data_IF_554663418575
#
_entry.id   IF_554663418575
#
_cell.length_a   1.000
_cell.length_b   1.000
_cell.length_c   1.000
_cell.angle_alpha   90.00
_cell.angle_beta   90.00
_cell.angle_gamma   90.00
#
_symmetry.space_group_name_H-M   'P 1'
#
loop_
_entity.id
_entity.type
_entity.pdbx_description
1 polymer ?
#
# COMPACT_ATOMS: atom_id res chain seq x y z
N UNK A 1 9.56 -16.34 -30.06
CA UNK A 1 9.70 -17.98 -30.61
C UNK A 1 10.72 -18.60 -31.07
N UNK A 2 12.01 -18.17 -31.53
CA UNK A 2 13.29 -18.89 -31.41
C UNK A 2 13.52 -19.65 -30.15
N UNK A 3 13.24 -19.06 -29.10
CA UNK A 3 14.22 -19.40 -27.84
C UNK A 3 13.11 -20.84 -27.46
N UNK A 4 11.57 -20.88 -27.37
CA UNK A 4 10.35 -21.73 -27.45
C UNK A 4 11.09 -23.29 -28.01
N UNK A 5 11.12 -22.83 -29.31
CA UNK A 5 10.88 -23.50 -30.24
C UNK A 5 12.75 -24.16 -29.64
N UNK A 6 13.72 -23.72 -29.60
CA UNK A 6 15.61 -24.20 -29.29
C UNK A 6 14.76 -25.52 -27.94
N UNK A 7 14.22 -24.87 -26.91
CA UNK A 7 13.82 -25.54 -25.73
C UNK A 7 12.97 -26.79 -26.08
N UNK A 8 11.69 -26.68 -27.15
CA UNK A 8 11.36 -27.71 -27.33
C UNK A 8 11.98 -28.76 -27.76
N UNK A 9 12.95 -28.08 -29.18
CA UNK A 9 13.56 -29.07 -29.76
C UNK A 9 14.85 -30.17 -29.07
N UNK A 10 15.35 -29.47 -27.53
CA UNK A 10 16.24 -29.94 -26.51
C UNK A 10 15.27 -30.93 -25.93
N UNK A 11 13.83 -31.14 -25.52
CA UNK A 11 13.26 -31.30 -24.20
C UNK A 11 12.74 -32.43 -25.18
N UNK A 12 11.80 -32.19 -26.57
CA UNK A 12 10.67 -33.20 -26.66
C UNK A 12 11.71 -34.37 -27.64
N UNK A 13 11.59 -35.10 -27.46
CA UNK A 13 11.71 -36.48 -28.85
C UNK A 13 12.89 -37.46 -28.36
N UNK A 14 13.61 -37.14 -26.73
CA UNK A 14 14.59 -38.15 -26.40
C UNK A 14 14.42 -38.07 -24.76
N UNK A 15 14.94 -39.40 -24.99
CA UNK A 15 14.49 -39.81 -23.48
C UNK A 15 16.21 -39.53 -22.84
N UNK A 16 15.71 -38.67 -21.55
CA UNK A 16 16.31 -37.81 -21.01
C UNK A 16 16.95 -37.88 -19.20
N UNK A 17 17.79 -38.21 -18.50
CA UNK A 17 17.94 -38.68 -17.17
C UNK A 17 17.60 -37.28 -17.08
N UNK A 18 16.92 -37.25 -15.58
CA UNK A 18 16.42 -36.17 -14.92
C UNK A 18 17.79 -35.23 -14.45
N UNK A 19 18.92 -36.32 -14.48
CA UNK A 19 20.33 -34.75 -14.34
C UNK A 19 20.53 -34.08 -15.79
N UNK A 20 20.51 -35.05 -16.63
CA UNK A 20 20.24 -34.66 -18.12
C UNK A 20 19.46 -33.39 -18.16
N UNK A 21 18.02 -33.48 -17.74
CA UNK A 21 17.34 -32.09 -17.24
C UNK A 21 17.92 -31.27 -16.78
N UNK A 22 18.35 -31.11 -15.54
CA UNK A 22 18.22 -30.11 -14.96
C UNK A 22 19.78 -29.71 -15.28
N UNK A 23 21.08 -30.43 -16.36
CA UNK A 23 21.93 -29.54 -17.10
C UNK A 23 21.50 -29.02 -18.48
N UNK A 24 20.70 -29.29 -18.76
CA UNK A 24 19.89 -28.60 -20.23
C UNK A 24 19.62 -27.48 -19.61
N UNK A 25 18.86 -27.58 -18.78
CA UNK A 25 17.78 -26.49 -17.68
C UNK A 25 18.62 -25.26 -17.53
N UNK A 26 19.51 -26.13 -17.27
CA UNK A 26 20.89 -24.85 -16.07
C UNK A 26 21.75 -24.62 -17.05
N UNK A 27 21.70 -24.92 -18.52
CA UNK A 27 22.33 -24.14 -20.14
C UNK A 27 21.83 -23.44 -20.29
N UNK A 28 20.53 -23.26 -20.55
CA UNK A 28 20.00 -22.61 -20.85
C UNK A 28 18.90 -21.31 -20.12
N UNK A 29 19.70 -21.28 -18.84
CA UNK A 29 19.10 -20.25 -17.73
C UNK A 29 18.34 -20.67 -16.63
N UNK A 30 18.12 -21.91 -16.82
CA UNK A 30 16.48 -21.67 -16.26
C UNK A 30 16.58 -22.73 -14.38
N UNK A 31 15.85 -22.32 -13.92
CA UNK A 31 15.90 -22.81 -12.25
C UNK A 31 14.62 -23.84 -12.17
N UNK A 32 14.99 -24.97 -11.35
CA UNK A 32 13.88 -26.11 -10.77
C UNK A 32 12.80 -25.18 -10.12
N UNK A 33 11.84 -24.76 -9.92
CA UNK A 33 10.84 -24.96 -8.93
C UNK A 33 10.30 -25.80 -8.10
N UNK A 34 10.89 -25.75 -6.92
CA UNK A 34 9.79 -26.63 -5.62
C UNK A 34 8.49 -25.95 -5.54
N UNK A 35 7.81 -28.08 -5.78
CA UNK A 35 6.57 -27.62 -6.02
C UNK A 35 6.00 -28.50 -4.31
N UNK A 36 5.24 -27.53 -3.60
CA UNK A 36 5.00 -28.02 -2.07
C UNK A 36 3.57 -29.28 -2.45
N UNK A 37 3.53 -29.90 -3.66
CA UNK A 37 2.44 -30.44 -3.55
C UNK A 37 2.98 -31.18 -4.94
N UNK A 38 3.08 -32.71 -4.27
CA UNK A 38 3.00 -34.09 -4.55
C UNK A 38 2.75 -34.56 -5.91
N UNK A 39 3.13 -34.12 -6.90
CA UNK A 39 2.66 -34.48 -8.39
C UNK A 39 4.17 -35.02 -9.07
N UNK A 40 4.32 -36.49 -8.56
CA UNK A 40 5.20 -36.58 -9.04
C UNK A 40 5.94 -36.79 -10.60
N UNK A 41 4.89 -36.61 -11.15
CA UNK A 41 4.95 -36.45 -12.97
C UNK A 41 5.36 -34.97 -13.62
N UNK A 42 5.32 -33.90 -12.99
CA UNK A 42 5.47 -32.81 -13.16
C UNK A 42 6.69 -31.86 -12.44
N UNK A 43 7.44 -31.70 -13.35
CA UNK A 43 8.65 -30.89 -12.81
C UNK A 43 8.26 -29.36 -13.40
N UNK A 44 8.82 -28.45 -12.94
CA UNK A 44 8.85 -26.91 -13.19
C UNK A 44 9.71 -26.53 -13.73
N UNK A 45 10.16 -25.43 -14.27
CA UNK A 45 11.61 -24.84 -14.51
C UNK A 45 11.41 -23.06 -14.51
N UNK A 46 11.84 -22.47 -14.04
CA UNK A 46 11.37 -20.76 -14.52
C UNK A 46 12.61 -20.26 -15.01
N UNK A 47 12.31 -19.31 -15.63
CA UNK A 47 13.44 -18.09 -16.11
C UNK A 47 12.90 -16.39 -15.34
N UNK A 48 13.22 -16.49 -14.46
CA UNK A 48 12.64 -14.73 -13.58
C UNK A 48 12.90 -13.50 -14.25
N UNK A 49 14.21 -13.81 -14.65
CA UNK A 49 14.20 -12.35 -15.79
C UNK A 49 13.67 -12.14 -17.22
N UNK A 50 13.71 -13.93 -18.01
CA UNK A 50 12.71 -13.24 -18.91
C UNK A 50 11.30 -13.64 -18.78
N UNK A 51 11.21 -14.06 -17.39
CA UNK A 51 9.05 -14.69 -17.34
C UNK A 51 8.57 -15.74 -18.08
N UNK A 52 10.13 -16.87 -18.00
CA UNK A 52 9.55 -18.15 -18.55
C UNK A 52 9.21 -19.03 -17.72
N UNK A 53 7.81 -19.53 -17.88
CA UNK A 53 8.01 -21.16 -17.09
C UNK A 53 7.43 -22.09 -17.92
N UNK A 54 8.13 -23.27 -17.60
CA UNK A 54 7.87 -24.55 -18.75
C UNK A 54 8.10 -25.61 -17.46
N UNK A 55 6.64 -26.20 -17.93
CA UNK A 55 5.68 -27.52 -17.31
C UNK A 55 6.58 -28.70 -17.90
N UNK A 56 7.47 -29.51 -17.93
CA UNK A 56 7.63 -30.63 -18.16
C UNK A 56 7.00 -31.80 -17.62
N UNK A 57 6.56 -32.65 -18.07
CA UNK A 57 5.94 -33.66 -18.04
C UNK A 57 6.73 -35.37 -18.20
N UNK A 58 6.49 -36.01 -17.32
CA UNK A 58 6.78 -38.21 -18.19
C UNK A 58 5.89 -38.64 -18.54
N UNK A 59 5.87 -39.14 -19.77
CA UNK A 59 5.01 -39.52 -20.05
C UNK A 59 5.07 -41.35 -19.31
N UNK A 60 3.67 -41.91 -19.78
CA UNK A 60 3.66 -43.25 -19.40
C UNK A 60 5.05 -44.65 -19.72
N UNK A 61 5.70 -44.01 -20.57
CA UNK A 61 7.16 -44.68 -21.23
C UNK A 61 8.13 -43.94 -20.73
N UNK A 62 8.09 -42.80 -19.87
CA UNK A 62 8.95 -42.49 -19.03
C UNK A 62 9.89 -40.90 -19.70
N UNK A 63 9.27 -41.02 -20.78
CA UNK A 63 9.83 -39.82 -21.86
C UNK A 63 9.24 -38.47 -21.03
N UNK A 64 10.31 -37.37 -21.42
CA UNK A 64 10.54 -36.21 -20.88
C UNK A 64 9.54 -35.55 -21.97
N UNK A 65 8.63 -34.62 -21.38
CA UNK A 65 7.57 -33.71 -22.63
C UNK A 65 7.69 -32.10 -22.26
N UNK A 66 7.77 -31.49 -23.17
CA UNK A 66 7.60 -30.35 -22.57
C UNK A 66 6.15 -29.95 -23.33
N UNK A 67 5.00 -29.88 -21.79
CA UNK A 67 3.88 -30.07 -22.46
C UNK A 67 3.13 -28.76 -22.47
N UNK A 68 4.11 -27.51 -21.70
CA UNK A 68 3.84 -26.55 -21.60
C UNK A 68 4.39 -25.06 -21.28
N UNK A 69 4.98 -24.64 -22.31
CA UNK A 69 5.67 -22.92 -22.37
C UNK A 69 4.98 -21.76 -21.55
N UNK A 70 4.96 -21.07 -21.08
CA UNK A 70 3.96 -19.57 -20.51
C UNK A 70 5.05 -18.90 -20.31
N UNK A 71 5.37 -17.80 -21.52
CA UNK A 71 5.75 -16.69 -20.92
C UNK A 71 5.12 -15.45 -20.97
N UNK A 72 4.93 -14.50 -19.41
CA UNK A 72 4.52 -13.71 -19.44
C UNK A 72 4.99 -12.59 -20.82
N UNK A 73 3.57 -12.22 -21.64
CA UNK A 73 3.50 -11.47 -22.74
C UNK A 73 3.50 -10.31 -21.87
N UNK A 74 4.59 -9.42 -21.68
CA UNK A 74 4.13 -8.17 -20.99
C UNK A 74 4.55 -7.04 -22.67
N UNK A 75 3.75 -6.74 -23.59
CA UNK A 75 3.35 -6.25 -24.39
C UNK A 75 4.20 -5.03 -23.99
N UNK A 76 5.87 -4.42 -24.43
CA UNK A 76 6.71 -3.60 -24.01
C UNK A 76 5.56 -2.23 -24.18
N UNK A 77 5.29 -1.30 -23.00
CA UNK A 77 4.87 -0.24 -22.98
C UNK A 77 2.92 -0.70 -22.65
N UNK A 78 2.54 -1.58 -22.44
CA UNK A 78 1.18 -1.51 -22.01
C UNK A 78 1.54 -1.68 -20.26
N UNK A 79 1.55 -0.08 -19.62
CA UNK A 79 1.46 -0.60 -18.20
C UNK A 79 -0.12 -0.80 -18.01
N UNK A 80 0.04 -2.16 -16.85
CA UNK A 80 -0.93 -2.67 -16.18
C UNK A 80 -1.25 -1.11 -15.11
N UNK A 81 -2.05 -0.16 -15.41
CA UNK A 81 -2.01 1.26 -14.67
C UNK A 81 -3.23 0.50 -13.93
N UNK A 82 -3.13 -0.18 -12.87
CA UNK A 82 -3.92 -0.51 -11.76
C UNK A 82 -4.81 0.93 -10.95
N UNK A 83 -5.99 1.17 -10.94
CA UNK A 83 -6.22 2.07 -10.21
C UNK A 83 -6.80 2.24 -8.70
N UNK A 84 -6.39 3.35 -8.12
CA UNK A 84 -6.49 2.86 -6.51
C UNK A 84 -8.10 2.06 -6.02
N UNK A 85 -8.47 1.75 -4.80
CA UNK A 85 -9.74 1.71 -4.48
C UNK A 85 -10.29 3.31 -4.28
N UNK A 86 -11.12 3.34 -5.21
CA UNK A 86 -12.02 4.80 -5.26
C UNK A 86 -12.35 5.25 -3.58
N UNK A 87 -13.18 4.62 -3.19
CA UNK A 87 -14.32 5.13 -2.35
C UNK A 87 -13.92 3.83 -0.62
N UNK A 88 -14.57 4.65 0.54
CA UNK A 88 -14.42 3.58 1.71
C UNK A 88 -15.14 2.47 1.80
N UNK A 89 -16.36 2.94 1.15
CA UNK A 89 -17.38 1.97 1.23
C UNK A 89 -16.71 0.28 -0.08
N UNK A 90 -16.44 1.13 -0.97
CA UNK A 90 -15.90 -0.34 -1.91
C UNK A 90 -14.60 -0.89 -0.77
N UNK A 91 -13.96 -0.43 -0.38
CA UNK A 91 -12.68 -1.20 0.81
C UNK A 91 -13.54 -1.87 1.98
N UNK A 92 -14.56 -1.24 2.24
CA UNK A 92 -15.21 -1.66 3.60
C UNK A 92 -16.13 -3.22 2.44
N UNK A 93 -16.46 -3.04 1.33
CA UNK A 93 -17.34 -4.48 0.92
C UNK A 93 -16.28 -5.30 0.44
N UNK A 94 -15.20 -5.30 0.65
CA UNK A 94 -13.91 -5.91 0.00
C UNK A 94 -13.62 -6.66 1.61
N UNK A 95 -13.56 -5.59 2.27
CA UNK A 95 -12.95 -6.71 3.96
C UNK A 95 -14.41 -7.23 4.39
N UNK A 96 -15.22 -6.67 4.17
CA UNK A 96 -16.74 -7.93 4.75
C UNK A 96 -16.59 -8.68 3.96
N UNK A 97 -16.32 -8.62 2.93
CA UNK A 97 -16.27 -10.44 2.08
C UNK A 97 -15.60 -11.05 2.47
N UNK A 98 -14.34 -10.51 3.09
CA UNK A 98 -13.00 -11.58 3.85
C UNK A 98 -13.89 -11.79 5.29
N UNK A 99 -14.29 -10.55 5.97
CA UNK A 99 -15.16 -11.45 7.59
C UNK A 99 -15.88 -12.18 7.37
N UNK A 100 -16.98 -11.82 6.55
CA UNK A 100 -18.23 -12.88 6.69
C UNK A 100 -17.94 -13.81 6.19
N UNK A 101 -16.64 -14.34 5.10
CA UNK A 101 -16.13 -15.84 4.62
C UNK A 101 -15.11 -16.21 5.89
N UNK A 102 -14.98 -15.66 7.17
CA UNK A 102 -13.84 -16.47 7.93
C UNK A 102 -13.03 -16.20 7.63
N UNK A 103 -12.06 -15.56 6.56
CA UNK A 103 -11.19 -15.04 6.23
C UNK A 103 -10.42 -14.29 6.59
N UNK A 104 -10.08 -14.27 8.07
CA UNK A 104 -9.63 -13.24 9.05
C UNK A 104 -8.37 -12.76 9.36
N UNK A 105 -7.62 -13.83 8.21
CA UNK A 105 -5.94 -13.17 7.57
C UNK A 105 -5.96 -12.35 6.72
N UNK A 106 -6.76 -12.57 5.56
CA UNK A 106 -7.19 -11.26 4.67
C UNK A 106 -7.50 -10.25 4.93
N UNK A 107 -8.69 -10.58 5.73
CA UNK A 107 -9.74 -8.89 6.29
C UNK A 107 -7.98 -7.69 6.89
N UNK A 108 -7.59 -8.72 7.97
CA UNK A 108 -6.64 -7.88 8.64
C UNK A 108 -5.19 -7.61 7.78
N UNK A 109 -5.09 -8.20 6.28
CA UNK A 109 -3.65 -7.82 5.47
C UNK A 109 -4.30 -6.91 4.64
N UNK A 110 -5.65 -6.52 4.32
CA UNK A 110 -6.13 -5.65 3.47
C UNK A 110 -6.70 -4.24 3.95
N UNK A 111 -6.77 -4.10 5.56
CA UNK A 111 -6.75 -3.10 6.50
C UNK A 111 -5.63 -2.60 6.90
N UNK A 112 -3.88 -3.22 6.61
CA UNK A 112 -3.13 -2.79 7.04
C UNK A 112 -2.30 -1.98 5.75
N UNK A 113 -2.63 -2.85 4.98
CA UNK A 113 -2.09 -2.04 3.10
C UNK A 113 -2.96 -0.71 3.12
N UNK A 114 -4.23 -0.79 3.13
CA UNK A 114 -4.91 0.49 3.20
C UNK A 114 -4.63 1.11 4.67
N UNK A 115 -4.09 1.04 5.80
CA UNK A 115 -4.02 2.32 6.68
C UNK A 115 -2.43 2.74 6.88
N UNK A 116 -1.33 1.39 6.55
CA UNK A 116 -0.02 1.60 6.58
C UNK A 116 0.23 2.06 5.29
N UNK A 117 -0.25 2.11 3.98
CA UNK A 117 0.07 2.35 2.71
C UNK A 117 1.44 1.15 2.23
N UNK A 118 1.95 0.10 3.10
CA UNK A 118 2.61 -1.00 2.50
C UNK A 118 2.42 -2.14 1.51
N UNK A 119 3.45 -2.48 1.28
CA UNK A 119 3.64 -3.42 -0.01
C UNK A 119 3.19 -4.89 1.02
N UNK A 120 1.99 -5.27 0.00
CA UNK A 120 1.85 -6.71 0.33
C UNK A 120 2.74 -7.49 1.15
N UNK A 121 3.81 -7.39 0.61
CA UNK A 121 5.05 -8.41 0.81
C UNK A 121 6.03 -7.83 2.60
N UNK A 122 5.87 -6.59 2.48
CA UNK A 122 6.20 -6.20 3.82
C UNK A 122 5.08 -6.42 5.37
N UNK A 123 3.52 -6.14 4.70
CA UNK A 123 2.72 -6.64 5.74
C UNK A 123 2.69 -8.06 5.99
N UNK A 124 2.45 -9.18 5.14
CA UNK A 124 2.58 -10.55 5.75
C UNK A 124 3.58 -11.02 6.06
N UNK A 125 4.61 -10.36 5.93
CA UNK A 125 6.04 -10.50 6.63
C UNK A 125 6.24 -10.00 7.94
N UNK A 126 5.00 -9.22 8.48
CA UNK A 126 5.21 -8.77 9.78
C UNK A 126 5.01 -10.11 10.98
N UNK A 127 5.98 -9.91 12.49
CA UNK A 127 5.55 -11.04 13.46
C UNK A 127 5.08 -10.24 14.19
N UNK A 128 4.90 -10.80 15.23
CA UNK A 128 3.95 -10.34 16.67
C UNK A 128 5.28 -9.58 17.49
N UNK A 129 6.21 -9.76 17.14
CA UNK A 129 7.40 -8.74 17.87
C UNK A 129 7.34 -7.43 17.29
N UNK A 130 7.08 -7.46 15.83
CA UNK A 130 7.01 -6.24 15.19
C UNK A 130 5.80 -5.29 15.49
N UNK A 131 5.05 -5.87 16.24
CA UNK A 131 3.76 -5.09 16.70
C UNK A 131 3.78 -4.68 17.97
N UNK A 132 4.00 -5.79 18.84
CA UNK A 132 3.81 -5.73 20.03
C UNK A 132 5.75 -5.56 21.20
N UNK A 133 5.09 -4.54 21.91
CA UNK A 133 6.52 -4.93 22.87
C UNK A 133 6.85 -6.35 23.94
N UNK A 134 7.49 -6.17 24.25
CA UNK A 134 7.59 -7.59 25.41
C UNK A 134 7.08 -7.69 26.75
N UNK A 135 6.40 -6.60 27.12
CA UNK A 135 5.33 -6.40 28.04
C UNK A 135 3.83 -5.97 27.87
N UNK A 136 3.60 -6.99 26.58
CA UNK A 136 2.33 -6.79 26.25
C UNK A 136 2.00 -5.34 25.72
N UNK A 137 2.39 -4.62 25.39
CA UNK A 137 2.11 -3.09 24.65
C UNK A 137 2.30 -3.27 23.35
N UNK A 138 1.11 -2.50 22.59
CA UNK A 138 2.22 -2.17 21.17
C UNK A 138 2.84 -1.17 21.05
N UNK A 139 3.59 -1.75 20.23
CA UNK A 139 4.74 -0.64 19.72
C UNK A 139 4.06 0.87 19.18
N UNK A 140 4.48 2.09 19.18
CA UNK A 140 4.55 3.26 18.83
C UNK A 140 4.43 3.47 17.00
N UNK A 141 5.86 2.58 16.79
CA UNK A 141 6.06 2.70 15.56
C UNK A 141 6.69 1.27 14.86
N UNK A 142 5.75 1.07 13.79
CA UNK A 142 6.90 -0.29 13.09
C UNK A 142 8.17 0.85 12.29
N UNK A 143 8.84 -0.07 13.45
CA UNK A 143 10.68 0.57 12.75
C UNK A 143 10.96 -0.69 12.58
N UNK A 144 10.99 -1.89 11.99
CA UNK A 144 11.84 -2.65 11.78
C UNK A 144 11.00 -3.48 10.65
N UNK A 145 10.24 -3.07 9.32
CA UNK A 145 9.49 -2.98 8.29
C UNK A 145 10.96 -2.69 7.30
N UNK A 146 12.15 -3.42 7.02
CA UNK A 146 12.81 -3.05 6.06
C UNK A 146 11.99 -3.47 4.71
N UNK A 147 11.82 -2.61 4.34
CA UNK A 147 11.47 -2.41 2.36
C UNK A 147 12.32 -4.10 1.63
N UNK A 148 11.13 -5.10 1.23
CA UNK A 148 12.30 -6.77 0.36
C UNK A 148 13.01 -6.10 -0.59
N UNK A 149 12.33 -4.83 -1.25
CA UNK A 149 12.55 -4.67 -2.53
C UNK A 149 14.48 -3.68 -2.36
N UNK A 150 14.29 -2.69 -1.16
CA UNK A 150 15.83 -1.77 -1.02
C UNK A 150 16.05 -1.69 0.16
N UNK A 151 16.01 -2.78 0.56
CA UNK A 151 16.31 -2.84 2.34
C UNK A 151 16.29 -1.29 3.47
N UNK A 152 15.88 -0.83 3.06
CA UNK A 152 15.36 0.62 3.70
C UNK A 152 14.38 0.59 4.55
N UNK A 153 14.80 1.04 5.98
CA UNK A 153 13.62 0.76 7.27
C UNK A 153 13.01 2.19 6.95
N UNK A 154 11.45 2.24 7.10
CA UNK A 154 10.98 3.61 6.89
C UNK A 154 10.41 3.46 8.18
N UNK A 155 10.49 3.84 9.37
CA UNK A 155 9.48 4.51 10.47
C UNK A 155 8.68 4.93 10.18
N UNK A 156 6.77 4.09 10.50
CA UNK A 156 5.91 4.18 10.43
C UNK A 156 5.23 4.09 11.31
N UNK A 157 4.35 5.65 11.86
CA UNK A 157 3.49 5.18 13.43
C UNK A 157 2.41 4.21 13.42
N UNK A 158 2.31 3.51 14.34
CA UNK A 158 1.22 2.37 14.11
C UNK A 158 -0.11 3.05 14.65
N UNK A 159 -0.57 3.27 14.06
CA UNK A 159 -1.79 3.99 14.27
C UNK A 159 -2.75 3.22 15.39
N UNK A 160 -3.99 3.87 16.15
CA UNK A 160 -5.21 3.52 17.01
C UNK A 160 -6.11 2.79 15.45
N UNK A 161 -6.75 3.14 14.65
CA UNK A 161 -7.36 2.44 13.39
C UNK A 161 -6.12 0.68 13.43
N UNK A 162 -5.32 0.73 13.19
CA UNK A 162 -4.59 -0.36 12.39
C UNK A 162 -4.13 -1.62 13.92
N UNK A 163 -4.09 -0.59 14.89
CA UNK A 163 -4.27 -1.64 16.07
C UNK A 163 -5.62 -2.24 17.20
N UNK A 164 -6.76 -1.06 16.67
CA UNK A 164 -7.98 -1.64 16.42
C UNK A 164 -8.16 -2.92 15.95
N UNK A 165 -7.65 -2.89 14.64
CA UNK A 165 -8.22 -4.14 13.37
C UNK A 165 -7.04 -5.74 13.77
N UNK A 166 -5.71 -5.40 14.08
CA UNK A 166 -4.74 -6.00 15.21
C UNK A 166 -5.27 -7.11 16.35
N UNK A 167 -6.37 -5.84 17.21
CA UNK A 167 -7.22 -6.46 17.92
C UNK A 167 -8.34 -7.14 18.25
N UNK A 168 -8.82 -6.34 16.75
CA UNK A 168 -10.49 -7.36 16.32
C UNK A 168 -9.97 -8.96 15.82
N UNK A 169 -8.64 -8.74 15.10
CA UNK A 169 -8.24 -9.93 14.26
C UNK A 169 -7.86 -11.00 15.71
N UNK A 170 -7.03 -10.75 16.77
CA UNK A 170 -7.11 -11.31 17.77
C UNK A 170 -8.19 -12.12 18.42
N UNK A 171 -9.07 -11.19 18.73
CA UNK A 171 -10.42 -11.81 19.15
C UNK A 171 -11.26 -12.80 18.61
N UNK A 172 -11.40 -12.60 17.01
CA UNK A 172 -11.89 -13.30 15.46
C UNK A 172 -11.07 -14.98 15.63
N UNK A 173 -9.83 -14.74 15.69
CA UNK A 173 -9.14 -16.35 15.73
C UNK A 173 -8.55 -16.67 17.21
N UNK A 174 -8.85 -16.00 18.56
CA UNK A 174 -8.65 -16.28 19.63
C UNK A 174 -6.90 -16.38 19.73
N UNK A 175 -6.69 -15.77 19.01
CA UNK A 175 -4.76 -15.83 19.37
C UNK A 175 -4.25 -14.42 20.81
N UNK A 176 -3.53 -14.89 21.22
CA UNK A 176 -2.95 -14.60 22.34
C UNK A 176 -1.54 -14.20 21.69
N UNK A 177 -0.66 -13.09 21.47
CA UNK A 177 0.06 -12.30 20.47
C UNK A 177 1.44 -12.59 21.13
N UNK A 178 1.23 -12.95 22.71
CA UNK A 178 2.36 -12.81 23.35
C UNK A 178 2.98 -14.24 23.47
N UNK A 179 2.05 -15.19 22.74
CA UNK A 179 2.61 -16.87 23.15
C UNK A 179 2.75 -16.81 21.63
N UNK A 180 2.96 -16.71 20.66
CA UNK A 180 3.29 -16.16 19.39
C UNK A 180 4.60 -15.71 19.12
N UNK A 181 5.12 -14.83 20.34
CA UNK A 181 6.03 -13.33 20.38
C UNK A 181 7.19 -13.30 18.96
N UNK A 182 7.68 -14.34 18.68
CA UNK A 182 9.03 -14.18 17.48
C UNK A 182 8.23 -15.24 16.16
N UNK A 183 7.06 -15.54 15.93
CA UNK A 183 6.53 -15.67 15.21
C UNK A 183 5.72 -14.55 14.45
N UNK A 184 5.15 -15.61 12.77
CA UNK A 184 4.61 -14.32 11.92
C UNK A 184 3.28 -14.08 12.60
N UNK A 185 2.74 -13.20 12.44
CA UNK A 185 1.39 -12.85 12.20
C UNK A 185 0.56 -13.17 11.51
N UNK A 186 0.99 -13.81 10.41
CA UNK A 186 -0.02 -14.55 9.26
C UNK A 186 1.15 -15.46 8.91
N UNK A 187 0.35 -16.62 8.51
CA UNK A 187 0.45 -18.12 8.37
C UNK A 187 0.06 -17.76 6.45
N UNK A 188 -0.38 -17.00 5.80
CA UNK A 188 -0.64 -16.85 4.47
C UNK A 188 0.38 -15.67 3.49
N UNK A 189 0.76 -16.12 2.72
CA UNK A 189 1.85 -15.48 1.82
C UNK A 189 1.49 -14.48 0.51
N UNK A 190 1.69 -13.74 0.33
CA UNK A 190 1.46 -12.72 -0.88
C UNK A 190 0.51 -13.24 -2.08
N UNK A 191 1.40 -14.23 -2.65
CA UNK A 191 0.63 -14.74 -3.49
C UNK A 191 -1.07 -15.44 -3.15
N UNK A 192 -1.04 -16.10 -2.13
CA UNK A 192 -2.85 -16.68 -1.67
C UNK A 192 -3.65 -15.60 -1.05
N UNK A 193 -3.01 -14.27 -0.55
CA UNK A 193 -3.77 -12.59 -0.71
C UNK A 193 -4.08 -12.73 -1.83
N UNK A 194 -3.10 -12.47 -3.17
CA UNK A 194 -3.72 -11.42 -4.83
C UNK A 194 -4.50 -12.73 -5.13
N UNK A 195 -4.26 -13.45 -4.42
CA UNK A 195 -5.58 -15.06 -5.20
C UNK A 195 -7.32 -14.45 -5.22
N UNK A 196 -7.35 -14.32 -3.51
CA UNK A 196 -8.16 -14.03 -2.58
C UNK A 196 -8.62 -12.57 -2.66
N UNK A 197 -7.68 -11.57 -2.77
CA UNK A 197 -8.33 -10.46 -3.48
C UNK A 197 -9.02 -9.98 -4.83
N UNK A 198 -8.32 -10.65 -5.84
CA UNK A 198 -8.96 -10.77 -6.64
C UNK A 198 -10.64 -11.37 -6.85
N UNK A 199 -10.76 -12.42 -6.20
CA UNK A 199 -12.13 -12.65 -5.58
C UNK A 199 -12.93 -11.87 -5.17
N UNK A 200 -12.44 -11.51 -3.83
CA UNK A 200 -13.25 -10.26 -3.48
C UNK A 200 -13.42 -9.17 -4.31
N UNK A 201 -12.34 -8.64 -5.03
CA UNK A 201 -12.98 -7.68 -6.04
C UNK A 201 -13.74 -7.65 -7.01
N UNK A 202 -13.92 -9.35 -7.56
CA UNK A 202 -15.19 -9.75 -8.49
C UNK A 202 -16.00 -9.56 -7.76
N UNK A 203 -16.59 -10.25 -6.64
CA UNK A 203 -17.45 -10.47 -5.90
C UNK A 203 -18.33 -9.15 -5.53
N UNK A 204 -17.56 -8.26 -5.10
CA UNK A 204 -17.81 -6.34 -4.65
C UNK A 204 -18.54 -5.86 -6.09
N UNK A 205 -18.05 -6.36 -7.39
CA UNK A 205 -18.58 -5.68 -8.59
C UNK A 205 -17.72 -4.68 -8.76
N UNK A 206 -16.24 -4.85 -8.36
CA UNK A 206 -15.37 -3.18 -8.81
C UNK A 206 -15.22 -3.52 -10.02
N UNK A 207 -15.36 -2.77 -11.39
CA UNK A 207 -15.54 -2.71 -12.84
C UNK A 207 -14.38 -2.41 -13.36
N UNK A 208 -13.29 -1.83 -12.56
CA UNK A 208 -12.10 -1.25 -13.00
C UNK A 208 -10.58 -1.82 -13.20
N UNK A 209 -9.71 -1.96 -13.45
CA UNK A 209 -8.43 -2.57 -13.01
C UNK A 209 -7.81 -2.34 -11.44
N UNK A 210 -7.88 -3.22 -10.53
CA UNK A 210 -7.67 -3.68 -9.30
C UNK A 210 -6.75 -4.42 -8.55
N UNK A 211 -6.10 -4.48 -7.86
CA UNK A 211 -5.17 -5.24 -6.81
C UNK A 211 -4.54 -4.78 -5.06
N UNK A 212 -3.79 -5.74 -5.23
CA UNK A 212 -3.01 -5.62 -3.85
C UNK A 212 -2.37 -4.15 -4.30
N UNK A 213 -1.82 -3.34 -5.38
CA UNK A 213 -1.47 -1.81 -5.26
C UNK A 213 -2.52 -0.91 -4.81
N UNK A 214 -3.77 -1.50 -5.54
CA UNK A 214 -5.07 -0.48 -5.26
C UNK A 214 -5.56 0.10 -4.00
N UNK A 215 -5.30 -0.78 -2.92
CA UNK A 215 -5.58 -1.00 -1.75
C UNK A 215 -4.03 0.00 -1.25
N UNK A 216 -2.69 -0.14 -1.64
CA UNK A 216 -1.77 1.04 -0.99
C UNK A 216 -1.76 2.33 -1.51
N UNK A 217 -2.78 2.16 -3.16
CA UNK A 217 -2.43 3.56 -3.89
C UNK A 217 -4.22 3.95 -3.37
N UNK A 218 -5.02 3.57 -2.90
CA UNK A 218 -5.82 4.17 -1.67
C UNK A 218 -5.58 5.14 -0.33
N UNK A 219 -4.66 4.43 0.28
CA UNK A 219 -3.77 5.00 1.63
C UNK A 219 -3.47 6.47 0.65
N UNK A 220 -2.67 6.68 -0.18
CA UNK A 220 -1.94 7.64 -0.71
C UNK A 220 -2.70 9.39 -1.58
N UNK A 221 -3.92 8.52 -2.04
CA UNK A 221 -4.93 9.02 -2.34
C UNK A 221 -6.04 9.82 -1.49
N UNK A 222 -6.24 9.12 -0.38
CA UNK A 222 -6.89 9.44 0.64
C UNK A 222 -5.96 10.44 1.87
N UNK A 223 -4.61 10.16 1.96
CA UNK A 223 -4.15 11.02 2.49
C UNK A 223 -3.75 12.12 1.84
N UNK A 224 -3.87 12.47 0.18
CA UNK A 224 -3.80 13.71 -0.65
C UNK A 224 -5.30 14.60 -0.44
N UNK A 225 -6.54 13.72 -0.25
CA UNK A 225 -7.38 14.15 -0.41
C UNK A 225 -7.69 15.15 0.99
N UNK A 226 -7.14 14.30 2.15
CA UNK A 226 -7.03 15.03 3.42
C UNK A 226 -6.62 16.23 3.72
N UNK A 227 -5.53 16.12 3.06
CA UNK A 227 -4.34 17.00 3.12
C UNK A 227 -4.63 18.33 1.55
N UNK A 228 -5.71 18.88 0.88
CA UNK A 228 -5.67 19.38 -0.59
C UNK A 228 -4.46 20.88 -0.68
N UNK A 229 -4.53 20.91 0.49
CA UNK A 229 -3.59 22.67 0.55
C UNK A 229 -2.37 22.14 1.01
N UNK A 230 -2.01 21.44 1.58
CA UNK A 230 -0.20 21.19 1.68
C UNK A 230 0.32 21.24 0.56
N UNK A 231 0.88 21.62 0.18
CA UNK A 231 2.04 21.81 -1.08
C UNK A 231 3.24 20.84 -0.83
N UNK A 232 3.22 20.25 0.15
CA UNK A 232 4.59 19.05 0.66
C UNK A 232 3.57 17.96 0.45
N UNK A 233 2.22 17.80 0.65
CA UNK A 233 1.48 16.69 0.62
C UNK A 233 2.27 15.45 -0.44
N UNK A 234 2.25 15.64 -1.36
CA UNK A 234 2.69 14.79 -2.33
C UNK A 234 3.70 14.38 -2.17
N UNK A 235 5.03 15.10 -1.76
CA UNK A 235 6.34 14.68 -0.92
C UNK A 235 6.51 13.95 -0.26
N UNK A 236 5.65 14.19 1.17
CA UNK A 236 5.37 13.01 2.31
C UNK A 236 5.19 12.09 1.85
N UNK A 237 4.07 11.96 1.14
CA UNK A 237 3.47 10.50 0.27
C UNK A 237 4.66 9.98 -0.37
N UNK A 238 5.44 10.43 -1.16
CA UNK A 238 6.24 9.69 -2.16
C UNK A 238 7.18 9.26 -0.73
N UNK A 239 7.75 10.27 -0.02
CA UNK A 239 8.66 9.81 1.42
C UNK A 239 7.80 8.15 1.67
N UNK A 240 6.44 8.35 2.54
CA UNK A 240 5.85 7.31 3.04
C UNK A 240 5.81 5.95 2.38
N UNK A 241 6.12 6.05 0.67
CA UNK A 241 6.03 5.11 -0.01
C UNK A 241 7.88 4.47 -0.61
N UNK A 242 8.65 5.23 0.11
CA UNK A 242 10.00 4.79 0.10
C UNK A 242 10.19 5.17 -1.75
N UNK A 243 9.55 5.92 -2.52
CA UNK A 243 9.57 6.18 -3.54
C UNK A 243 10.93 7.19 -3.26
N UNK A 244 12.05 6.51 -4.48
CA UNK A 244 13.65 6.90 -3.70
C UNK A 244 13.53 8.52 -5.04
N UNK A 245 13.58 9.73 -4.70
CA UNK A 245 14.17 11.07 -5.11
C UNK A 245 14.97 10.73 -4.19
N UNK A 246 16.24 10.87 -4.78
CA UNK A 246 17.59 11.39 -3.64
C UNK A 246 17.58 12.87 -3.42
N UNK A 247 17.41 13.53 -4.27
CA UNK A 247 17.76 15.42 -3.81
C UNK A 247 16.61 15.72 -2.55
N UNK A 248 15.65 14.98 -2.28
CA UNK A 248 14.63 15.72 -1.33
C UNK A 248 14.45 15.38 -0.02
N UNK A 249 15.44 14.25 0.32
CA UNK A 249 15.72 13.62 1.73
C UNK A 249 16.90 14.71 2.70
N UNK A 250 17.50 15.86 2.15
CA UNK A 250 18.66 16.09 2.91
C UNK A 250 18.30 17.45 3.89
N UNK A 251 16.94 18.13 3.61
CA UNK A 251 16.81 19.41 3.44
C UNK A 251 15.67 19.49 4.71
N UNK A 252 14.47 18.40 4.89
CA UNK A 252 13.59 18.45 5.66
C UNK A 252 13.19 17.13 6.44
N UNK A 253 14.18 16.15 6.64
CA UNK A 253 14.23 15.13 7.57
C UNK A 253 13.36 15.30 8.80
N UNK A 254 13.39 16.39 10.03
CA UNK A 254 12.65 16.58 10.79
C UNK A 254 11.28 16.99 10.69
N UNK A 255 11.02 17.64 9.91
CA UNK A 255 9.55 18.57 9.70
C UNK A 255 8.64 17.46 8.59
N UNK A 256 9.56 16.24 7.94
CA UNK A 256 8.59 15.74 6.99
C UNK A 256 8.29 14.39 8.20
N UNK A 257 9.06 14.35 8.90
CA UNK A 257 8.94 13.21 10.09
C UNK A 257 7.89 13.31 10.73
N UNK A 258 7.65 14.87 12.05
CA UNK A 258 6.49 14.80 12.28
C UNK A 258 5.34 15.21 10.93
N UNK A 259 4.99 16.15 10.24
CA UNK A 259 4.11 15.69 9.14
C UNK A 259 3.35 14.49 8.74
N UNK A 260 4.86 13.64 8.75
CA UNK A 260 4.22 12.39 8.39
C UNK A 260 3.25 11.72 9.51
N UNK A 261 3.49 11.57 10.49
CA UNK A 261 2.84 10.82 11.82
C UNK A 261 1.74 11.90 11.93
N UNK A 262 1.08 13.21 11.74
CA UNK A 262 0.06 13.53 11.28
C UNK A 262 -1.25 12.78 9.92
N UNK A 263 -0.15 13.16 9.13
CA UNK A 263 -0.65 12.98 7.97
C UNK A 263 -1.34 11.58 8.15
N UNK A 264 -0.36 10.52 8.92
CA UNK A 264 -0.90 9.14 9.27
C UNK A 264 -2.00 9.03 10.30
N UNK A 265 -1.78 9.92 11.24
CA UNK A 265 -3.46 10.20 12.29
C UNK A 265 -4.62 10.39 11.97
N UNK A 266 -4.29 11.51 10.80
CA UNK A 266 -5.53 11.95 10.25
C UNK A 266 -6.38 10.87 9.43
N UNK A 267 -5.40 10.38 8.90
CA UNK A 267 -5.79 8.76 8.14
C UNK A 267 -6.52 7.98 8.89
N UNK A 268 -6.01 7.84 9.72
CA UNK A 268 -6.50 6.86 10.95
C UNK A 268 -7.92 7.26 11.35
N UNK A 269 -8.28 8.87 12.09
CA UNK A 269 -8.91 9.25 12.58
C UNK A 269 -10.65 8.92 11.57
N UNK A 270 -10.02 8.82 10.04
CA UNK A 270 -10.84 8.93 8.93
C UNK A 270 -11.26 7.45 8.86
N UNK A 271 -10.66 6.93 8.90
CA UNK A 271 -10.78 5.17 9.21
C UNK A 271 -11.80 4.88 9.84
N UNK A 272 -11.43 5.47 11.39
CA UNK A 272 -12.00 5.10 12.56
C UNK A 272 -13.85 5.34 12.25
N UNK A 273 -13.77 6.46 12.10
CA UNK A 273 -15.01 6.93 12.28
C UNK A 273 -16.07 6.53 11.12
N UNK A 274 -14.99 6.72 9.82
CA UNK A 274 -15.89 6.01 8.70
C UNK A 274 -16.44 4.65 9.27
N UNK A 275 -15.40 3.93 9.87
CA UNK A 275 -15.59 2.25 10.34
C UNK A 275 -16.55 1.75 11.26
N UNK A 276 -16.96 2.98 11.66
CA UNK A 276 -18.00 3.10 13.10
C UNK A 276 -19.25 3.53 12.23
N UNK A 277 -19.56 3.91 10.95
CA UNK A 277 -20.46 4.59 10.50
C UNK A 277 -20.51 6.57 10.43
N UNK A 278 -19.78 7.17 11.34
CA UNK A 278 -19.80 8.60 11.78
C UNK A 278 -19.14 8.98 10.29
N UNK A 279 -20.31 10.19 10.19
CA UNK A 279 -19.84 11.12 9.32
C UNK A 279 -18.45 11.86 9.70
N UNK A 280 -17.33 11.75 8.93
CA UNK A 280 -15.90 12.61 8.76
C UNK A 280 -15.94 13.78 7.65
N UNK A 281 -15.72 14.33 8.21
CA UNK A 281 -15.81 16.15 7.52
C UNK A 281 -14.64 16.00 6.72
N UNK A 282 -14.36 16.38 5.81
CA UNK A 282 -12.87 16.51 5.84
C UNK A 282 -12.73 18.67 5.48
N UNK A 283 -11.67 19.00 5.99
CA UNK A 283 -11.78 20.26 6.23
C UNK A 283 -11.13 20.54 4.47
N UNK A 284 -12.04 21.27 3.30
CA UNK A 284 -11.59 21.45 2.25
C UNK A 284 -10.88 22.92 2.56
N UNK A 285 -11.50 23.31 3.70
CA UNK A 285 -11.35 25.17 3.62
C UNK A 285 -9.78 25.43 2.90
N UNK A 286 -9.76 26.27 2.01
CA UNK A 286 -7.84 27.01 1.26
C UNK A 286 -7.23 27.53 2.33
N UNK A 287 -5.93 26.70 2.42
CA UNK A 287 -5.04 27.58 3.27
C UNK A 287 -4.49 28.59 2.60
N UNK A 288 -4.45 29.65 2.81
CA UNK A 288 -3.74 30.78 2.43
C UNK A 288 -2.44 30.77 3.34
N UNK A 289 -1.28 30.99 2.20
CA UNK A 289 -0.16 30.85 2.97
C UNK A 289 0.36 32.33 2.67
N UNK A 290 0.43 33.25 3.74
CA UNK A 290 1.07 34.62 3.80
C UNK A 290 2.75 34.71 4.31
N UNK A 291 3.64 35.33 3.22
CA UNK A 291 4.61 35.54 3.92
C UNK A 291 4.71 36.59 5.20
N UNK A 292 5.16 36.07 6.37
CA UNK A 292 5.21 36.76 7.74
C UNK A 292 5.16 38.16 7.48
N UNK A 293 5.85 38.91 6.47
CA UNK A 293 5.64 40.31 6.47
C UNK A 293 4.04 40.98 5.76
N UNK A 294 3.38 40.04 4.88
CA UNK A 294 2.09 40.48 4.71
C UNK A 294 1.30 39.77 5.73
N UNK A 295 1.62 39.01 6.45
CA UNK A 295 0.68 38.70 7.34
C UNK A 295 0.54 39.86 8.84
N UNK A 296 1.92 40.25 8.85
CA UNK A 296 2.14 41.46 10.13
C UNK A 296 1.48 42.86 9.31
N UNK A 297 1.19 43.38 7.93
CA UNK A 297 0.55 44.57 6.95
C UNK A 297 -1.07 43.93 7.68
N UNK A 298 -1.17 42.57 7.23
CA UNK A 298 -2.70 42.34 6.97
C UNK A 298 -3.51 42.83 8.79
N UNK A 299 -2.61 42.06 9.82
CA UNK A 299 -3.31 41.99 11.28
C UNK A 299 -2.96 43.83 11.39
N UNK A 300 -2.16 44.55 11.06
CA UNK A 300 -2.26 45.91 11.11
C UNK A 300 -2.99 46.55 10.86
N UNK A 301 -3.61 46.25 9.41
CA UNK A 301 -4.72 47.06 8.80
C UNK A 301 -5.86 46.86 9.46
N UNK A 302 -6.38 45.25 10.06
CA UNK A 302 -7.46 44.79 10.70
C UNK A 302 -7.59 45.60 12.00
N UNK A 303 -6.25 45.82 12.41
CA UNK A 303 -6.40 46.25 14.22
C UNK A 303 -6.62 47.54 14.22
N UNK A 304 -6.23 48.44 13.02
CA UNK A 304 -6.43 49.86 12.66
C UNK A 304 -8.14 50.18 12.81
N UNK A 305 -7.95 49.35 11.53
CA UNK A 305 -9.71 48.74 11.28
C UNK A 305 -11.02 48.55 12.49
N UNK A 306 -10.24 47.88 12.84
CA UNK A 306 -11.13 47.37 14.37
C UNK A 306 -10.93 48.92 15.26
N UNK A 307 -10.13 49.55 15.19
CA UNK A 307 -9.87 50.41 16.66
C UNK A 307 -10.83 51.92 16.21
N UNK A 308 -10.93 51.86 15.25
CA UNK A 308 -11.93 52.76 14.03
C UNK A 308 -13.41 52.37 14.36
N UNK A 309 -13.35 51.02 14.35
CA UNK A 309 -14.83 50.93 13.87
C UNK A 309 -15.57 50.26 15.39
N UNK A 310 -14.51 50.49 16.27
CA UNK A 310 -14.69 50.10 18.19
C UNK A 310 -16.13 51.60 18.75
N UNK A 311 -16.08 52.31 17.72
CA UNK A 311 -17.70 53.43 18.12
C UNK A 311 -18.52 53.51 17.34
N UNK A 312 -18.70 52.52 16.34
CA UNK A 312 -20.27 52.56 15.43
C UNK A 312 -20.43 50.75 14.59
N UNK A 313 -21.14 50.16 15.01
CA UNK A 313 -22.20 49.17 14.42
C UNK A 313 -21.25 47.83 13.85
N UNK A 314 -22.17 46.78 14.14
CA UNK A 314 -21.04 45.34 13.81
C UNK A 314 -21.09 45.31 12.17
N UNK A 315 -21.63 45.90 11.14
CA UNK A 315 -21.41 46.24 10.03
C UNK A 315 -19.93 46.64 9.30
N UNK A 316 -19.55 47.43 10.12
CA UNK A 316 -17.98 48.25 10.27
C UNK A 316 -17.00 47.01 9.90
N UNK A 317 -17.41 46.06 10.79
CA UNK A 317 -16.38 44.81 11.30
C UNK A 317 -16.41 43.73 10.05
N UNK A 318 -17.88 43.36 9.80
CA UNK A 318 -18.16 42.68 8.72
C UNK A 318 -17.67 43.21 7.58
N UNK A 319 -17.71 44.42 7.10
CA UNK A 319 -16.87 45.13 5.85
C UNK A 319 -15.64 44.73 6.20
N UNK A 320 -14.61 45.24 6.94
CA UNK A 320 -13.49 45.00 7.53
C UNK A 320 -12.85 43.79 7.63
N UNK A 321 -13.65 42.46 7.97
CA UNK A 321 -13.54 40.65 7.53
C UNK A 321 -13.24 40.47 5.74
N UNK A 322 -14.60 41.56 5.09
CA UNK A 322 -14.87 41.19 3.92
C UNK A 322 -13.60 41.66 3.34
N UNK A 323 -12.83 42.93 3.10
CA UNK A 323 -11.73 43.41 2.65
C UNK A 323 -10.44 42.83 2.73
N UNK A 324 -10.66 42.06 3.90
CA UNK A 324 -9.59 41.05 4.83
C UNK A 324 -9.33 39.87 3.46
N UNK A 325 -10.96 39.16 3.42
CA UNK A 325 -10.72 38.02 2.53
C UNK A 325 -10.81 38.27 0.93
N UNK A 326 -11.04 39.89 0.71
CA UNK A 326 -10.78 40.17 -0.89
C UNK A 326 -9.39 40.13 -1.13
N UNK A 327 -8.44 41.00 -0.22
CA UNK A 327 -7.09 41.14 -0.52
C UNK A 327 -6.13 39.39 -0.50
N UNK A 328 -6.64 38.59 1.34
CA UNK A 328 -6.00 37.67 0.78
C UNK A 328 -6.37 36.75 -0.47
N UNK A 329 -7.65 36.09 -1.18
CA UNK A 329 -7.46 35.96 -2.22
C UNK A 329 -6.96 36.82 -3.42
N UNK A 330 -7.08 38.01 -3.47
CA UNK A 330 -6.25 38.65 -4.91
C UNK A 330 -4.75 38.38 -4.74
N UNK A 331 -3.79 38.08 -3.39
CA UNK A 331 -3.33 37.17 -3.54
C UNK A 331 -2.93 35.64 -4.21
N UNK A 332 -4.30 34.99 -3.83
CA UNK A 332 -3.96 33.81 -4.07
C UNK A 332 -3.70 33.48 -6.06
N UNK A 333 -3.60 34.41 -6.49
CA UNK A 333 -3.20 34.18 -8.15
C UNK A 333 -2.09 34.67 -8.73
N UNK A 334 -0.84 33.61 -7.63
CA UNK A 334 0.39 33.95 -8.23
C UNK A 334 1.30 32.35 -8.01
#
# INVERSE_FOLDING_TARGET
MAIIDDIKSKINGEVVSETELENIMAELGYSPLTLDDDTENLIKYTNFKRQIWIDVVRDDENNLLCENIRQATKEKGKETKVEPIHTFEELLAIEDYFKNGGQYQYWLIGWLIASLGRRVGDIVALKWSDLYKINGSFRDRLSTLKEEKNGKTIGLSFTNFARARVEEYCKMENINPMEHYNEGVFTVGSAAFRKNLKKAIEHVGIDYPASTHSLRKFFGTMLARLHPNDGNAIKIIQYIFGHSSEEITKVYIGTIDEKKDKFVGDLSDYLENSYMGNAYEIDNSPVITLKTADLRDLIQSVYTEGMSASNQNGTEIASAIGKFITIAESKMVL
#
